data_IF_129510009324
#
_entry.id   IF_129510009324
#
_cell.length_a   1.000
_cell.length_b   1.000
_cell.length_c   1.000
_cell.angle_alpha   90.00
_cell.angle_beta   90.00
_cell.angle_gamma   90.00
#
_symmetry.space_group_name_H-M   'P 1'
#
loop_
_entity.id
_entity.type
_entity.pdbx_description
1 polymer ?
#
# COMPACT_ATOMS: atom_id res chain seq x y z
N UNK A 1 0.24 1.80 3.83
CA UNK A 1 -0.29 3.22 2.51
C UNK A 1 0.54 4.26 3.09
N UNK A 2 0.93 5.46 2.42
CA UNK A 2 1.59 6.46 2.10
C UNK A 2 1.50 7.19 3.38
N UNK A 3 0.43 7.17 4.05
CA UNK A 3 -0.49 8.03 4.97
C UNK A 3 -0.42 7.41 6.23
N UNK A 4 0.30 6.13 6.47
CA UNK A 4 0.58 5.25 7.80
C UNK A 4 1.70 5.79 8.43
N UNK A 5 1.46 5.49 10.02
CA UNK A 5 2.94 6.00 10.73
C UNK A 5 4.30 4.70 10.25
N UNK A 6 5.27 5.32 10.50
CA UNK A 6 6.62 4.95 10.17
C UNK A 6 7.06 4.12 10.71
N UNK A 7 6.71 3.26 12.22
CA UNK A 7 6.92 2.10 12.53
C UNK A 7 6.29 0.92 11.74
N UNK A 8 5.20 1.12 11.38
CA UNK A 8 4.52 0.17 10.65
C UNK A 8 5.28 0.20 8.96
N UNK A 9 5.14 1.24 8.39
CA UNK A 9 6.17 1.26 7.13
C UNK A 9 7.18 0.43 6.95
N UNK A 10 8.30 0.96 8.06
CA UNK A 10 9.65 0.21 8.29
C UNK A 10 9.14 -1.26 8.45
N UNK A 11 8.07 -2.13 8.66
CA UNK A 11 8.23 -3.17 8.94
C UNK A 11 7.32 -4.24 7.24
N UNK A 12 6.90 -2.82 6.96
CA UNK A 12 6.26 -3.74 5.72
C UNK A 12 6.38 -4.28 4.96
N UNK A 13 6.30 -4.86 4.15
CA UNK A 13 7.52 -6.16 2.79
C UNK A 13 6.77 -4.63 1.81
N UNK A 14 6.18 -4.26 1.77
CA UNK A 14 5.24 -3.20 0.46
C UNK A 14 4.83 -2.34 0.87
N UNK A 15 4.83 -0.56 0.87
CA UNK A 15 3.89 0.19 0.90
C UNK A 15 3.42 0.95 -0.41
N UNK A 16 2.26 0.70 -0.04
CA UNK A 16 1.51 1.36 -1.61
C UNK A 16 0.45 2.60 -0.99
N UNK A 17 -0.03 3.21 -2.41
CA UNK A 17 -0.39 4.48 -2.44
C UNK A 17 -1.39 5.21 -0.79
N UNK A 18 -1.57 6.35 -1.67
CA UNK A 18 -2.68 6.67 -0.52
C UNK A 18 -4.27 6.37 -0.65
N UNK A 19 -5.16 6.11 0.54
CA UNK A 19 -6.28 5.98 0.11
C UNK A 19 -7.02 6.73 -0.94
N UNK A 20 -6.54 8.13 -1.00
CA UNK A 20 -7.13 8.89 -2.43
C UNK A 20 -6.61 8.58 -3.20
N UNK A 21 -5.83 7.76 -3.49
CA UNK A 21 -4.79 7.34 -4.98
C UNK A 21 -5.67 5.74 -5.23
N UNK A 22 -6.19 5.39 -4.61
CA UNK A 22 -6.87 3.99 -5.02
C UNK A 22 -5.28 2.82 -4.49
N UNK A 23 -4.54 2.98 -3.53
CA UNK A 23 -3.22 2.46 -3.63
C UNK A 23 -3.66 0.97 -3.46
N UNK A 24 -4.64 0.76 -2.34
CA UNK A 24 -5.14 -1.16 -2.23
C UNK A 24 -5.50 -1.77 -3.55
N UNK A 25 -6.33 -0.75 -4.30
CA UNK A 25 -6.28 -1.75 -6.09
C UNK A 25 -5.61 -1.67 -6.75
N UNK A 26 -4.74 -0.92 -7.03
CA UNK A 26 -3.67 -0.98 -7.51
C UNK A 26 -2.67 -1.67 -6.92
N UNK A 27 -2.14 -2.30 -5.86
CA UNK A 27 -1.23 -3.04 -5.22
C UNK A 27 -1.58 -4.18 -5.49
N UNK A 28 -3.18 -4.69 -4.91
CA UNK A 28 -3.67 -6.10 -5.50
C UNK A 28 -3.88 -6.07 -7.00
N UNK A 29 -3.58 -5.53 -7.86
CA UNK A 29 -3.14 -5.83 -9.24
C UNK A 29 -2.19 -6.15 -9.78
N UNK A 30 -0.98 -5.23 -8.96
CA UNK A 30 0.25 -5.57 -9.20
C UNK A 30 0.63 -7.43 -8.57
N UNK A 31 0.06 -7.56 -7.45
CA UNK A 31 -0.23 -8.82 -7.00
C UNK A 31 -1.06 -9.93 -7.38
N UNK A 32 -1.66 -9.17 -8.71
CA UNK A 32 -2.59 -10.64 -9.46
C UNK A 32 -2.97 -11.05 -8.37
N UNK A 33 -3.60 -10.66 -7.46
CA UNK A 33 -4.95 -10.83 -6.55
C UNK A 33 -6.26 -10.45 -7.17
N UNK A 34 -6.50 -9.71 -7.94
CA UNK A 34 -7.83 -9.11 -8.71
C UNK A 34 -7.59 -8.75 -10.35
#
# INVERSE_FOLDING_TARGET
MGNSCQELKDLADIVCESVDEDGVYFEFKRMNLI
#
